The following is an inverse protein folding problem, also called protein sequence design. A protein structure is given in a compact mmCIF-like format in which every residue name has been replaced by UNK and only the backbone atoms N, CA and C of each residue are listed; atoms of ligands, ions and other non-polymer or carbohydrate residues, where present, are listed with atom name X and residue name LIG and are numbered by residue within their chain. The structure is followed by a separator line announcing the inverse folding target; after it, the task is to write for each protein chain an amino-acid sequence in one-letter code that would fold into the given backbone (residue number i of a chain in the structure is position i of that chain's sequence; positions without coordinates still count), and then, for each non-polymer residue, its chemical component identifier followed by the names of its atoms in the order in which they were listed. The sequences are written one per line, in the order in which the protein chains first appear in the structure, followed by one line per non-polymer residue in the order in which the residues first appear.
data_IF_768246204160
#
_entry.id   IF_768246204160
#
_cell.length_a   1.000
_cell.length_b   1.000
_cell.length_c   1.000
_cell.angle_alpha   90.00
_cell.angle_beta   90.00
_cell.angle_gamma   90.00
#
_symmetry.space_group_name_H-M   'P 1'
#
loop_
_entity.id
_entity.type
_entity.pdbx_description
1 polymer ?
#
# COMPACT_ATOMS: atom_id res chain seq x y z
N UNK A 1 25.22 -21.66 -1.47
CA UNK A 1 25.18 -20.39 -1.53
C UNK A 1 26.78 -19.92 -1.48
N UNK A 2 27.40 -19.91 -0.18
CA UNK A 2 28.42 -19.38 0.28
C UNK A 2 29.78 -20.48 -0.45
N UNK A 3 29.40 -21.71 -0.42
CA UNK A 3 30.46 -22.59 -1.52
C UNK A 3 30.75 -22.44 -2.78
N UNK A 4 29.30 -21.76 -3.69
CA UNK A 4 30.04 -21.54 -4.83
C UNK A 4 30.18 -20.29 -5.24
N UNK A 5 29.78 -19.77 -4.48
CA UNK A 5 30.29 -18.03 -4.06
C UNK A 5 29.57 -17.36 -6.11
N UNK A 6 28.67 -17.41 -6.30
CA UNK A 6 28.41 -16.64 -7.15
C UNK A 6 27.98 -15.02 -6.72
N UNK A 7 28.89 -14.61 -7.58
CA UNK A 7 28.49 -12.59 -7.35
C UNK A 7 27.89 -11.92 -8.58
N UNK A 8 26.71 -11.64 -8.02
CA UNK A 8 26.25 -10.56 -9.17
C UNK A 8 26.21 -9.31 -8.47
N UNK A 9 25.98 -8.31 -10.14
CA UNK A 9 26.06 -6.81 -10.33
C UNK A 9 24.58 -6.14 -10.27
N UNK A 10 24.60 -6.18 -8.61
CA UNK A 10 22.93 -5.90 -8.57
C UNK A 10 22.69 -3.67 -8.59
N UNK A 11 21.43 -3.33 -9.06
CA UNK A 11 21.16 -2.49 -8.73
C UNK A 11 20.77 -2.14 -7.11
N UNK A 12 20.62 -0.51 -6.84
CA UNK A 12 20.20 -0.22 -5.73
C UNK A 12 19.52 1.00 -6.37
N UNK A 13 18.68 1.51 -5.43
CA UNK A 13 18.16 2.97 -5.16
C UNK A 13 18.24 3.91 -4.48
N UNK A 14 18.00 4.97 -5.02
CA UNK A 14 18.04 6.38 -3.98
C UNK A 14 17.27 7.09 -3.68
N UNK A 15 16.51 7.12 -2.46
CA UNK A 15 15.26 8.12 -2.59
C UNK A 15 16.17 9.47 -1.28
N UNK A 16 15.83 10.56 -2.11
CA UNK A 16 16.54 12.06 -1.94
C UNK A 16 17.95 11.19 -1.32
N UNK A 17 18.50 11.39 -0.42
CA UNK A 17 20.06 10.74 -0.22
C UNK A 17 20.13 9.60 0.64
N UNK A 18 18.91 8.29 0.55
CA UNK A 18 18.81 7.36 1.53
C UNK A 18 18.86 5.92 0.20
N UNK A 19 20.13 5.62 0.70
CA UNK A 19 20.15 4.03 -0.04
C UNK A 19 18.39 3.11 0.04
N UNK A 20 17.91 2.33 -1.40
CA UNK A 20 16.94 0.95 -0.79
C UNK A 20 17.71 -0.01 -1.73
N UNK A 21 17.00 -1.15 -1.27
CA UNK A 21 17.79 -1.98 -1.90
C UNK A 21 15.91 -2.98 -3.03
N UNK A 22 15.01 -3.08 -1.85
CA UNK A 22 13.92 -3.23 -2.59
C UNK A 22 13.24 -2.55 -3.20
N UNK A 23 12.43 -1.78 -2.10
CA UNK A 23 11.37 -0.86 -2.31
C UNK A 23 11.36 0.54 -1.80
N UNK A 24 10.75 1.24 -2.14
CA UNK A 24 11.14 2.54 -1.35
C UNK A 24 9.36 3.03 -2.12
N UNK A 25 8.76 4.40 -1.57
CA UNK A 25 7.66 4.72 -1.85
C UNK A 25 6.96 5.75 -1.14
N UNK A 26 5.95 6.56 -1.47
CA UNK A 26 5.03 7.52 -0.54
C UNK A 26 3.25 7.64 -1.01
N UNK A 27 2.94 7.47 -0.10
CA UNK A 27 1.28 7.41 -0.08
C UNK A 27 1.23 6.41 1.46
N UNK A 28 0.01 5.67 0.84
CA UNK A 28 -0.33 4.52 1.84
C UNK A 28 0.37 3.65 2.58
N UNK A 29 1.22 3.42 1.46
CA UNK A 29 2.75 2.17 2.03
C UNK A 29 3.40 2.87 2.95
N UNK A 30 3.89 4.47 2.58
CA UNK A 30 4.85 4.74 3.64
C UNK A 30 3.98 5.30 5.19
N UNK A 31 2.70 5.63 4.83
CA UNK A 31 1.67 5.49 5.86
C UNK A 31 1.85 4.10 6.80
N UNK A 32 1.34 3.26 6.64
CA UNK A 32 1.42 2.20 7.07
C UNK A 32 2.74 1.81 7.69
N UNK A 33 3.76 2.04 6.74
CA UNK A 33 5.19 1.48 7.68
C UNK A 33 5.53 2.38 8.71
N UNK A 34 5.04 3.49 8.78
CA UNK A 34 5.06 4.36 10.02
C UNK A 34 4.37 3.97 11.18
N UNK A 35 3.00 3.60 10.87
CA UNK A 35 2.43 3.06 11.61
C UNK A 35 3.16 1.51 12.50
N UNK A 36 3.60 1.04 11.55
CA UNK A 36 4.42 0.03 12.36
C UNK A 36 5.44 -0.20 12.44
N UNK A 37 6.14 0.68 12.75
CA UNK A 37 7.55 1.36 13.18
C UNK A 37 7.16 1.80 14.63
N UNK A 38 5.98 2.92 14.92
CA UNK A 38 5.05 3.20 15.97
C UNK A 38 4.64 1.87 16.72
N UNK A 39 3.84 1.17 16.43
CA UNK A 39 3.24 0.17 17.15
C UNK A 39 4.43 -0.92 17.90
N UNK A 40 5.62 -1.19 16.82
CA UNK A 40 6.61 -2.30 17.93
C UNK A 40 6.09 -3.77 18.10
N UNK A 41 5.44 -4.09 17.03
CA UNK A 41 4.31 -5.50 17.17
C UNK A 41 5.45 -5.84 15.61
N UNK A 42 5.59 -7.39 15.38
CA UNK A 42 6.44 -7.36 14.25
C UNK A 42 5.54 -8.63 13.79
N UNK A 43 4.89 -8.77 12.78
CA UNK A 43 4.17 -9.67 12.08
C UNK A 43 3.11 -9.76 11.34
N UNK A 44 3.23 -10.40 9.92
CA UNK A 44 2.22 -10.46 8.73
C UNK A 44 0.87 -9.94 9.08
N UNK A 45 0.10 -10.98 9.91
CA UNK A 45 -1.32 -10.70 10.21
C UNK A 45 -1.97 -9.26 10.76
N UNK A 46 -0.66 -8.72 11.99
CA UNK A 46 -0.57 -7.57 12.13
C UNK A 46 -0.82 -6.65 11.43
N UNK A 47 0.34 -6.97 10.12
CA UNK A 47 0.27 -5.79 9.41
C UNK A 47 -0.84 -6.04 8.39
N UNK A 48 -1.48 -6.89 8.05
CA UNK A 48 -2.64 -6.96 7.06
C UNK A 48 -3.73 -6.28 7.83
N UNK A 49 -4.02 -6.32 9.08
CA UNK A 49 -5.31 -5.93 9.77
C UNK A 49 -5.11 -4.28 10.00
N UNK A 50 -4.06 -3.96 10.44
CA UNK A 50 -4.01 -2.36 10.64
C UNK A 50 -3.45 -1.89 9.41
N UNK A 51 -3.54 -2.36 7.55
CA UNK A 51 -3.40 -1.55 6.51
C UNK A 51 -4.92 -1.59 5.95
N UNK A 52 -5.93 -3.05 6.86
CA UNK A 52 -6.85 -2.36 6.14
C UNK A 52 -7.38 -1.62 7.47
N UNK A 53 -7.49 -1.35 8.36
CA UNK A 53 -8.33 -0.69 9.19
C UNK A 53 -7.58 1.25 8.93
N UNK A 54 -6.54 0.93 8.66
CA UNK A 54 -6.06 2.47 8.48
C UNK A 54 -6.49 2.75 6.99
N UNK A 55 -6.41 1.59 5.92
CA UNK A 55 -6.64 1.97 4.74
C UNK A 55 -7.89 2.96 4.30
N UNK A 56 -8.80 2.46 5.40
CA UNK A 56 -10.14 2.95 5.20
C UNK A 56 -10.40 4.67 5.45
N UNK A 57 -9.18 5.23 6.33
CA UNK A 57 -9.44 6.65 6.83
C UNK A 57 -7.89 7.11 5.95
N UNK A 58 -7.77 6.36 5.39
CA UNK A 58 -6.48 7.15 4.40
C UNK A 58 -6.96 7.91 3.34
N UNK A 59 -6.38 9.37 2.99
CA UNK A 59 -7.18 10.40 1.91
C UNK A 59 -6.05 10.36 1.21
N UNK A 60 -6.04 10.10 -0.21
CA UNK A 60 -5.55 9.60 -1.10
C UNK A 60 -4.89 11.31 -1.49
N UNK A 61 -3.80 11.75 -1.83
CA UNK A 61 -2.86 13.03 -2.32
C UNK A 61 -2.90 12.78 -4.11
N UNK A 62 -2.39 14.44 -4.68
CA UNK A 62 -2.12 14.51 -5.96
C UNK A 62 -0.74 14.86 -5.66
N UNK A 63 -0.12 14.01 -6.78
CA UNK A 63 0.94 14.01 -6.70
C UNK A 63 1.52 14.96 -8.29
N UNK A 64 2.08 15.45 -8.63
CA UNK A 64 2.69 15.89 -9.71
C UNK A 64 4.21 15.03 -9.83
N UNK A 65 4.46 14.40 -11.11
CA UNK A 65 5.57 13.73 -10.95
C UNK A 65 6.28 13.77 -11.91
N UNK A 66 7.71 13.78 -12.37
CA UNK A 66 8.07 14.14 -13.74
C UNK A 66 9.14 13.12 -13.99
N UNK A 67 8.93 11.94 -14.77
CA UNK A 67 9.27 10.86 -15.34
C UNK A 67 10.72 11.00 -16.40
N UNK A 68 12.22 10.80 -15.98
CA UNK A 68 13.01 11.08 -17.24
C UNK A 68 12.88 12.39 -17.92
N UNK A 69 12.18 13.47 -17.04
CA UNK A 69 12.14 15.01 -17.41
C UNK A 69 10.45 15.66 -17.75
N UNK A 70 9.61 14.37 -18.29
CA UNK A 70 7.91 14.20 -18.62
C UNK A 70 6.92 14.53 -17.27
N UNK A 71 6.30 15.34 -17.48
CA UNK A 71 5.63 15.73 -16.14
C UNK A 71 4.34 15.59 -16.15
N UNK A 72 3.90 14.65 -15.49
CA UNK A 72 2.76 14.12 -15.22
C UNK A 72 1.95 14.27 -13.95
N UNK A 73 0.54 14.61 -13.40
CA UNK A 73 -0.45 14.86 -12.26
C UNK A 73 -1.29 13.65 -12.23
N UNK A 74 -1.24 13.02 -11.19
CA UNK A 74 -1.91 11.56 -10.67
C UNK A 74 -2.39 12.10 -9.16
N UNK A 75 -3.53 11.72 -9.20
CA UNK A 75 -4.23 11.41 -7.42
C UNK A 75 -3.87 9.95 -7.48
N UNK A 76 -3.37 9.83 -6.45
CA UNK A 76 -2.64 8.74 -6.29
C UNK A 76 -2.86 7.88 -4.66
N UNK A 77 -3.33 6.39 -4.47
CA UNK A 77 -3.14 6.14 -2.79
C UNK A 77 -1.95 5.89 -2.14
N UNK A 78 -1.23 5.61 -3.94
CA UNK A 78 0.29 5.43 -3.00
C UNK A 78 1.14 5.38 -4.41
N UNK A 79 2.73 5.58 -4.45
CA UNK A 79 3.42 5.43 -5.56
C UNK A 79 4.64 4.98 -4.57
N UNK A 80 4.59 3.66 -5.61
CA UNK A 80 5.84 2.89 -5.40
C UNK A 80 7.12 2.35 -6.15
N UNK A 81 8.41 2.48 -5.86
CA UNK A 81 9.14 2.58 -6.71
C UNK A 81 10.36 1.15 -6.65
N UNK A 82 10.17 0.55 -7.08
CA UNK A 82 10.48 -0.66 -6.82
C UNK A 82 11.84 -1.08 -7.54
N UNK A 83 12.93 -1.53 -6.98
CA UNK A 83 13.93 -2.52 -7.88
C UNK A 83 13.92 -3.95 -7.77
N UNK A 84 13.49 -4.45 -6.45
CA UNK A 84 12.86 -6.05 -6.29
C UNK A 84 11.29 -5.61 -6.68
N UNK A 85 10.66 -7.04 -6.61
CA UNK A 85 9.03 -7.31 -7.16
C UNK A 85 8.43 -6.94 -6.20
N UNK A 86 8.74 -7.04 -5.13
CA UNK A 86 8.14 -7.16 -4.03
C UNK A 86 8.10 -6.45 -2.49
N UNK A 87 7.44 -6.26 -1.67
CA UNK A 87 7.63 -5.58 -0.48
C UNK A 87 8.18 -6.66 0.20
N UNK A 88 8.17 -7.94 0.34
CA UNK A 88 8.29 -9.25 1.11
C UNK A 88 6.69 -10.20 1.26
N UNK A 89 7.38 -10.88 1.76
CA UNK A 89 6.31 -11.94 2.10
C UNK A 89 5.62 -12.83 1.04
N UNK A 90 5.79 -12.38 -0.57
CA UNK A 90 5.07 -12.40 -1.64
C UNK A 90 4.05 -11.84 -2.27
N UNK A 91 4.24 -10.40 -1.15
CA UNK A 91 3.05 -9.40 -1.58
C UNK A 91 4.29 -8.10 -2.45
N UNK A 92 3.44 -8.91 -3.98
CA UNK A 92 4.12 -8.52 -5.28
C UNK A 92 3.27 -7.09 -5.42
N UNK A 93 4.37 -5.71 -5.33
CA UNK A 93 3.72 -4.61 -5.94
C UNK A 93 4.22 -4.14 -7.42
N UNK A 94 5.52 -5.03 -8.28
CA UNK A 94 6.15 -4.68 -9.49
C UNK A 94 6.36 -6.02 -10.02
N UNK A 95 5.85 -6.92 -10.08
CA UNK A 95 6.23 -8.53 -10.55
C UNK A 95 7.17 -7.95 -11.69
N UNK A 96 7.44 -7.59 -12.28
CA UNK A 96 8.08 -7.71 -13.48
C UNK A 96 9.37 -6.78 -13.27
N UNK A 97 9.31 -6.44 -12.06
CA UNK A 97 10.71 -5.94 -11.96
C UNK A 97 12.16 -6.39 -11.28
N UNK A 98 13.28 -6.00 -11.89
CA UNK A 98 14.39 -6.85 -11.81
C UNK A 98 15.75 -6.06 -11.45
N UNK A 99 16.15 -6.59 -10.32
CA UNK A 99 17.65 -5.51 -9.85
C UNK A 99 19.05 -5.68 -10.65
N UNK A 100 18.46 -6.03 -12.26
CA UNK A 100 20.04 -5.99 -12.68
C UNK A 100 19.51 -5.76 -14.13
N UNK A 101 18.40 -4.74 -14.40
CA UNK A 101 18.08 -4.26 -15.67
C UNK A 101 18.31 -3.01 -15.89
N UNK A 102 18.76 -2.16 -14.79
CA UNK A 102 19.26 -0.86 -14.77
C UNK A 102 18.08 0.38 -14.83
N UNK A 103 16.71 -0.50 -14.77
CA UNK A 103 15.84 0.54 -14.33
C UNK A 103 14.82 0.16 -13.34
N UNK A 104 14.21 1.08 -12.70
CA UNK A 104 13.49 1.39 -11.36
C UNK A 104 11.66 0.81 -11.99
N UNK A 105 11.17 0.42 -11.56
CA UNK A 105 9.85 -0.30 -11.37
C UNK A 105 8.98 0.42 -10.95
N UNK A 106 8.06 1.65 -11.30
CA UNK A 106 7.33 2.48 -10.30
C UNK A 106 5.86 2.31 -10.75
N UNK A 107 5.07 2.01 -10.09
CA UNK A 107 3.36 1.33 -9.61
C UNK A 107 3.07 2.31 -8.83
N UNK A 108 2.16 3.03 -9.92
CA UNK A 108 1.43 4.29 -9.08
C UNK A 108 -0.08 3.70 -8.80
N UNK A 109 -0.66 3.33 -7.76
CA UNK A 109 -2.05 3.06 -7.67
C UNK A 109 -3.31 3.88 -7.35
N UNK A 110 -4.02 4.46 -8.31
CA UNK A 110 -5.40 4.94 -7.94
C UNK A 110 -6.09 4.62 -6.68
N UNK A 111 -7.16 6.07 -6.44
CA UNK A 111 -7.70 5.33 -5.14
C UNK A 111 -8.74 4.38 -5.56
N UNK A 112 -9.01 3.96 -4.61
CA UNK A 112 -10.00 2.01 -4.96
C UNK A 112 -11.17 2.65 -4.02
N UNK A 113 -12.60 1.67 -3.98
CA UNK A 113 -13.53 1.47 -3.01
C UNK A 113 -12.73 0.26 -2.00
N UNK A 114 -13.48 0.26 -0.84
CA UNK A 114 -13.27 -0.75 -0.17
C UNK A 114 -13.81 -2.36 -0.85
N UNK A 115 -14.88 -1.78 -1.74
CA UNK A 115 -15.29 -3.31 -2.35
C UNK A 115 -13.98 -3.61 -2.97
N UNK A 116 -13.50 -3.13 -3.68
CA UNK A 116 -12.16 -3.24 -4.34
C UNK A 116 -10.79 -3.96 -3.53
N UNK A 117 -10.73 -3.53 -2.54
CA UNK A 117 -9.63 -4.10 -1.78
C UNK A 117 -9.53 -5.65 -2.07
N UNK A 118 -10.65 -6.39 -1.57
CA UNK A 118 -10.23 -8.13 -1.39
C UNK A 118 -9.21 -8.61 -2.70
N UNK A 119 -10.15 -7.59 -4.09
CA UNK A 119 -9.42 -8.52 -5.44
C UNK A 119 -7.81 -7.42 -5.78
N UNK A 120 -7.66 -6.44 -5.26
CA UNK A 120 -6.37 -5.84 -5.12
C UNK A 120 -5.18 -7.06 -4.56
N UNK A 121 -5.92 -6.96 -2.65
CA UNK A 121 -4.88 -8.01 -2.00
C UNK A 121 -4.44 -9.08 -2.92
N UNK A 122 -5.65 -9.72 -3.35
CA UNK A 122 -5.43 -11.19 -4.51
C UNK A 122 -4.10 -10.79 -5.82
N UNK A 123 -4.39 -10.38 -5.99
CA UNK A 123 -3.89 -9.43 -7.43
C UNK A 123 -2.24 -9.45 -6.65
N UNK A 124 -1.98 -8.87 -5.61
CA UNK A 124 -0.75 -8.35 -5.24
C UNK A 124 -0.21 -10.00 -4.28
N UNK A 125 -0.63 -10.90 -4.17
CA UNK A 125 -0.27 -12.35 -4.21
C UNK A 125 0.18 -13.06 -5.54
N UNK A 126 -1.01 -13.02 -6.32
CA UNK A 126 -0.63 -13.97 -7.59
C UNK A 126 -0.31 -13.39 -8.58
N UNK A 127 0.69 -12.03 -8.42
CA UNK A 127 1.25 -11.35 -9.13
C UNK A 127 0.77 -10.84 -10.92
N UNK A 128 -0.57 -10.88 -10.22
CA UNK A 128 -1.39 -10.22 -11.17
C UNK A 128 -1.58 -8.83 -11.33
N UNK A 129 -1.40 -7.71 -10.21
CA UNK A 129 -1.53 -6.41 -10.07
C UNK A 129 -1.67 -5.69 -10.88
N UNK A 130 -1.15 -5.88 -11.93
CA UNK A 130 -0.57 -4.76 -13.11
C UNK A 130 -1.75 -5.10 -14.04
N UNK A 131 -2.72 -6.10 -13.97
CA UNK A 131 -3.73 -6.18 -15.04
C UNK A 131 -5.40 -5.30 -14.24
N UNK A 132 -4.65 -4.50 -13.40
CA UNK A 132 -5.54 -3.90 -12.69
C UNK A 132 -5.74 -2.57 -13.21
N UNK A 133 -7.05 -1.99 -13.54
CA UNK A 133 -7.52 -0.81 -14.46
C UNK A 133 -6.82 0.91 -13.34
N UNK A 134 -6.85 0.42 -12.14
CA UNK A 134 -6.51 1.44 -11.12
C UNK A 134 -4.64 1.40 -10.78
N UNK A 135 -3.83 0.58 -11.58
CA UNK A 135 -2.54 -0.13 -11.50
C UNK A 135 -1.78 1.03 -12.78
N UNK A 136 -1.38 1.83 -12.67
CA UNK A 136 -0.54 2.93 -13.60
C UNK A 136 0.90 2.48 -13.57
N UNK A 137 1.75 1.72 -14.12
CA UNK A 137 3.11 1.21 -14.25
C UNK A 137 3.84 1.66 -15.23
N UNK A 138 5.52 1.94 -15.23
CA UNK A 138 6.14 2.44 -15.80
C UNK A 138 7.79 2.09 -15.43
N UNK A 139 8.77 2.22 -16.12
CA UNK A 139 10.10 2.01 -15.64
C UNK A 139 10.76 3.56 -16.41
N UNK A 140 11.66 4.12 -15.10
CA UNK A 140 12.59 4.91 -15.11
C UNK A 140 13.86 4.76 -14.44
N UNK A 141 14.71 5.64 -14.75
CA UNK A 141 15.75 5.44 -14.24
C UNK A 141 15.81 7.17 -12.94
N UNK A 142 15.06 7.85 -13.36
CA UNK A 142 15.11 9.14 -11.89
C UNK A 142 13.49 9.04 -12.15
N UNK A 143 12.52 9.57 -10.93
CA UNK A 143 11.70 10.22 -10.91
C UNK A 143 11.37 11.25 -9.81
N UNK A 144 11.45 12.70 -10.03
CA UNK A 144 10.78 13.31 -9.61
C UNK A 144 9.45 13.81 -8.94
N UNK A 145 9.18 13.50 -7.33
CA UNK A 145 7.50 13.53 -6.76
C UNK A 145 7.19 14.75 -6.15
N UNK A 146 6.56 16.06 -6.25
CA UNK A 146 5.98 16.74 -5.92
C UNK A 146 4.59 16.73 -5.48
N UNK A 147 4.51 16.91 -3.98
CA UNK A 147 2.98 16.88 -2.94
C UNK A 147 2.66 17.83 -2.57
N UNK A 148 1.97 17.85 -1.93
CA UNK A 148 1.00 18.99 -1.25
C UNK A 148 1.73 19.79 0.07
N UNK A 149 1.89 18.96 0.66
CA UNK A 149 2.12 18.96 1.92
C UNK A 149 3.97 18.03 2.21
N UNK A 150 4.59 18.43 3.01
CA UNK A 150 5.52 17.68 3.64
C UNK A 150 4.70 16.25 4.37
N UNK A 151 5.26 15.17 4.26
CA UNK A 151 5.30 13.89 4.98
C UNK A 151 5.63 12.50 4.91
N UNK A 152 5.48 11.33 5.40
CA UNK A 152 6.17 10.44 5.16
C UNK A 152 6.76 9.65 4.02
N UNK A 153 7.85 9.44 3.48
CA UNK A 153 7.81 8.21 2.62
C UNK A 153 8.68 6.77 3.59
N UNK A 154 8.92 5.99 2.66
CA UNK A 154 9.57 4.62 2.96
C UNK A 154 10.84 4.93 2.27
N UNK A 155 11.73 3.23 2.70
CA UNK A 155 12.93 2.82 2.23
C UNK A 155 12.66 1.40 2.87
N UNK A 156 12.84 0.35 2.11
CA UNK A 156 12.66 -1.26 2.78
C UNK A 156 11.79 -1.33 3.76
N UNK A 157 10.99 -0.50 3.90
CA UNK A 157 9.75 -0.85 4.72
C UNK A 157 9.90 0.12 6.13
N UNK A 158 11.45 0.85 6.24
CA UNK A 158 11.53 2.01 7.04
C UNK A 158 11.13 3.10 6.95
N UNK A 159 10.35 4.10 7.61
CA UNK A 159 10.02 5.39 7.72
C UNK A 159 10.49 6.40 7.80
N UNK A 160 10.34 7.77 7.14
CA UNK A 160 11.05 8.84 7.27
C UNK A 160 10.52 9.96 6.67
N UNK A 161 10.34 10.93 7.67
CA UNK A 161 9.92 11.97 7.10
C UNK A 161 10.57 13.00 5.97
N UNK A 162 9.72 13.88 4.98
CA UNK A 162 10.24 14.34 4.00
C UNK A 162 9.73 15.32 3.48
N UNK A 163 10.51 15.83 2.58
CA UNK A 163 9.68 17.62 2.41
C UNK A 163 8.70 16.88 0.82
N UNK A 164 8.43 18.27 0.43
CA UNK A 164 7.15 18.00 -0.43
C UNK A 164 7.75 17.99 -1.71
N UNK A 165 9.20 18.00 -1.74
CA UNK A 165 9.65 17.12 -3.12
C UNK A 165 10.70 16.18 -3.00
N UNK A 166 10.32 15.03 -3.63
CA UNK A 166 11.32 13.88 -2.95
C UNK A 166 11.92 13.58 -4.55
N UNK A 167 12.54 13.29 -4.26
CA UNK A 167 14.05 12.63 -5.69
C UNK A 167 14.34 11.11 -5.31
N UNK A 168 13.72 10.13 -6.50
CA UNK A 168 14.10 9.05 -6.82
C UNK A 168 14.82 8.85 -8.00
N UNK A 169 15.98 7.76 -7.53
CA UNK A 169 16.89 7.40 -8.93
C UNK A 169 17.57 6.02 -8.40
N UNK A 170 17.71 5.47 -9.77
CA UNK A 170 18.54 4.58 -9.84
C UNK A 170 20.06 4.31 -9.91
N UNK A 171 20.33 2.96 -9.46
CA UNK A 171 21.98 3.62 -9.74
C UNK A 171 22.37 2.04 -10.03
N UNK A 172 23.14 1.60 -10.85
CA UNK A 172 22.87 0.70 -12.05
C UNK A 172 24.01 -0.44 -11.53
N UNK A 173 24.19 -1.50 -10.79
CA UNK A 173 24.70 -1.96 -10.78
C UNK A 173 26.05 -1.76 -9.69
N UNK A 174 25.21 -1.24 -8.93
CA UNK A 174 25.81 -0.23 -7.68
C UNK A 174 26.42 -1.58 -6.75
N UNK A 175 25.99 -2.50 -6.43
CA UNK A 175 26.37 -3.31 -5.13
C UNK A 175 26.52 -4.46 -6.01
N UNK A 176 27.46 -5.09 -5.58
CA UNK A 176 27.43 -6.73 -5.08
C UNK A 176 27.61 -8.15 -4.39
N UNK A 177 26.48 -8.48 -5.02
CA UNK A 177 26.35 -9.11 -3.76
C UNK A 177 26.21 -11.08 -4.41
N UNK A 178 26.73 -11.75 -3.13
CA UNK A 178 26.32 -13.60 -3.23
C UNK A 178 25.46 -13.54 -3.30
N UNK A 179 24.42 -14.19 -4.97
CA UNK A 179 23.39 -14.92 -4.86
C UNK A 179 23.17 -16.49 -4.67
N UNK A 180 21.69 -16.69 -4.80
CA UNK A 180 21.93 -18.09 -4.85
C UNK A 180 21.45 -18.48 -6.17
N UNK A 181 22.19 -19.33 -6.66
CA UNK A 181 21.50 -19.75 -8.46
C UNK A 181 20.73 -20.95 -8.49
N UNK A 182 20.36 -21.46 -7.23
CA UNK A 182 19.43 -22.81 -7.19
C UNK A 182 18.18 -21.97 -6.58
N UNK A 183 17.14 -21.65 -7.60
CA UNK A 183 15.84 -21.68 -7.06
C UNK A 183 15.12 -22.63 -6.44
N UNK A 184 14.89 -22.40 -4.98
CA UNK A 184 13.84 -23.18 -4.61
C UNK A 184 12.79 -22.82 -4.59
N UNK A 185 11.64 -23.27 -4.59
CA UNK A 185 10.14 -23.24 -4.55
C UNK A 185 10.15 -22.45 -3.20
N UNK A 186 9.81 -21.65 -3.35
CA UNK A 186 9.76 -21.29 -1.86
C UNK A 186 7.63 -21.46 -2.16
N UNK A 187 7.31 -22.68 -1.79
CA UNK A 187 5.81 -22.58 -1.35
C UNK A 187 5.10 -21.77 -0.14
N UNK A 188 4.63 -20.88 -0.45
CA UNK A 188 4.14 -20.08 1.44
C UNK A 188 2.65 -20.84 1.60
N UNK A 189 2.45 -20.75 2.54
CA UNK A 189 0.69 -21.48 2.93
C UNK A 189 0.03 -20.19 2.31
N UNK A 190 -0.24 -20.12 1.21
CA UNK A 190 -0.90 -19.42 0.45
C UNK A 190 -2.35 -19.47 0.50
N UNK A 191 -2.79 -20.80 0.90
CA UNK A 191 -4.21 -20.95 0.56
C UNK A 191 -4.44 -20.54 2.50
N UNK A 192 -4.06 -20.93 3.28
CA UNK A 192 -4.04 -21.03 4.70
C UNK A 192 -4.52 -19.24 4.75
N UNK A 193 -3.40 -18.58 4.54
CA UNK A 193 -3.35 -16.94 4.55
C UNK A 193 -4.47 -16.03 3.69
N UNK A 194 -4.59 -16.62 2.56
CA UNK A 194 -5.35 -16.24 1.92
C UNK A 194 -7.23 -16.63 2.42
N UNK A 195 -7.17 -17.79 3.05
CA UNK A 195 -8.53 -17.95 3.96
C UNK A 195 -8.62 -17.13 4.76
N UNK A 196 -7.67 -16.89 5.78
CA UNK A 196 -7.55 -15.66 7.19
C UNK A 196 -8.12 -14.53 6.55
N UNK A 197 -6.77 -13.82 5.70
CA UNK A 197 -7.53 -12.84 5.02
C UNK A 197 -8.71 -12.22 4.88
N UNK A 198 -9.43 -13.92 3.90
CA UNK A 198 -10.51 -13.16 3.20
C UNK A 198 -12.10 -13.57 4.33
N UNK A 199 -11.38 -14.26 5.21
CA UNK A 199 -12.33 -13.93 7.01
C UNK A 199 -12.17 -12.66 7.24
N UNK A 200 -11.04 -12.27 7.77
CA UNK A 200 -11.12 -10.51 8.37
C UNK A 200 -11.35 -9.82 7.50
N UNK A 201 -11.15 -9.52 6.06
CA UNK A 201 -11.91 -8.67 5.67
C UNK A 201 -13.49 -8.86 5.65
N UNK A 202 -14.33 -9.75 5.52
CA UNK A 202 -15.71 -10.03 5.48
C UNK A 202 -16.47 -10.02 6.83
N UNK A 203 -15.49 -10.14 7.76
CA UNK A 203 -16.11 -10.25 8.97
C UNK A 203 -15.62 -8.52 9.64
N UNK A 204 -14.75 -7.34 9.18
CA UNK A 204 -15.09 -5.88 9.02
C UNK A 204 -16.07 -5.55 8.63
N UNK A 205 -16.05 -5.63 6.80
CA UNK A 205 -17.44 -5.50 5.95
C UNK A 205 -18.48 -5.96 6.77
N UNK A 206 -19.11 -7.26 7.42
CA UNK A 206 -19.96 -7.37 7.88
C UNK A 206 -20.43 -6.80 9.24
N UNK A 207 -19.37 -6.26 10.14
CA UNK A 207 -19.01 -5.63 11.13
C UNK A 207 -19.47 -3.95 10.81
N UNK A 208 -19.22 -3.45 9.97
CA UNK A 208 -19.65 -2.33 9.59
C UNK A 208 -20.82 -2.17 8.74
N UNK A 209 -21.38 -2.98 8.22
CA UNK A 209 -22.94 -2.70 7.88
C UNK A 209 -23.54 -3.26 8.88
N UNK A 210 -23.53 -4.03 10.04
CA UNK A 210 -24.21 -4.29 11.47
C UNK A 210 -24.28 -2.96 11.76
N UNK A 211 -23.19 -2.14 11.79
CA UNK A 211 -23.27 -0.94 12.80
C UNK A 211 -24.06 -0.01 11.77
N UNK A 212 -23.73 0.64 10.74
CA UNK A 212 -24.86 0.83 9.96
C UNK A 212 -26.16 0.76 10.36
N UNK A 213 -26.19 -0.60 9.91
CA UNK A 213 -27.68 -0.71 10.37
C UNK A 213 -28.44 -0.64 11.62
N UNK A 214 -27.57 -0.67 12.79
CA UNK A 214 -27.89 -0.66 13.87
C UNK A 214 -27.94 1.39 14.37
N UNK A 215 -26.95 1.87 13.41
CA UNK A 215 -27.19 3.43 14.04
C UNK A 215 -28.39 4.29 12.58
N UNK A 216 -29.00 3.66 11.81
CA UNK A 216 -30.05 3.63 11.72
C UNK A 216 -31.16 3.80 11.83
N UNK A 217 -31.05 2.10 13.04
CA UNK A 217 -32.37 1.97 13.78
C UNK A 217 -32.35 2.38 15.00
N UNK A 218 -31.39 2.96 14.98
CA UNK A 218 -31.36 3.65 16.40
C UNK A 218 -32.05 5.36 15.76
N UNK A 219 -31.61 6.04 14.81
CA UNK A 219 -32.07 7.16 14.33
C UNK A 219 -33.51 7.55 13.97
N UNK A 220 -34.04 5.77 13.62
CA UNK A 220 -35.58 5.62 13.62
C UNK A 220 -36.40 5.29 14.78
N UNK A 221 -35.51 4.74 15.85
CA UNK A 221 -36.22 4.85 17.13
C UNK A 221 -36.38 6.24 17.58
N UNK A 222 -35.11 7.51 17.46
CA UNK A 222 -35.32 8.24 18.00
C UNK A 222 -36.42 9.24 17.69
N UNK A 223 -36.31 9.20 16.13
CA UNK A 223 -37.34 10.08 15.05
C UNK A 223 -39.12 9.63 15.82
N UNK A 224 -39.30 8.57 15.86
CA UNK A 224 -40.42 7.49 16.46
C UNK A 224 -40.67 9.05 18.03
N UNK A 225 -39.65 8.42 18.75
CA UNK A 225 -40.01 9.02 20.22
C UNK A 225 -40.11 10.28 19.96
N UNK A 226 -39.45 11.39 19.48
CA UNK A 226 -40.13 12.62 19.42
C UNK A 226 -40.89 13.22 18.47
N UNK A 227 -42.06 12.29 17.59
CA UNK A 227 -42.89 12.16 17.24
C UNK A 227 -43.98 12.05 17.95
N UNK A 228 -43.71 10.69 19.03
CA UNK A 228 -44.78 10.58 19.94
C UNK A 228 -44.81 11.60 20.85
N UNK A 229 -43.42 12.46 21.49
CA UNK A 229 -43.60 13.11 22.43
C UNK A 229 -44.44 14.91 21.72
N UNK A 230 -44.27 15.34 20.30
CA UNK A 230 -44.95 15.90 19.90
C UNK A 230 -46.13 15.95 19.51
N UNK A 231 -46.90 14.54 19.11
CA UNK A 231 -48.37 14.14 19.34
C UNK A 231 -48.66 14.51 20.68
N UNK A 232 -48.33 14.39 21.84
CA UNK A 232 -48.51 14.40 23.06
C UNK A 232 -48.52 15.54 23.74
N UNK A 233 -47.81 16.37 23.05
CA UNK A 233 -47.87 17.44 23.35
C UNK A 233 -48.86 19.01 22.70
N UNK A 234 -49.81 18.24 21.09
CA UNK A 234 -50.21 18.70 20.47
C UNK A 234 -51.88 18.27 21.23
N UNK A 235 -51.90 17.09 21.49
CA UNK A 235 -53.51 16.54 22.09
C UNK A 235 -53.73 17.53 23.57
N UNK A 236 -52.64 18.04 24.15
CA UNK A 236 -52.77 18.52 25.87
C UNK A 236 -52.63 20.00 25.34
N UNK A 237 -53.03 20.70 24.33
CA UNK A 237 -53.97 22.19 24.14
C UNK A 237 -55.05 22.03 24.15
N UNK A 238 -55.71 22.79 25.03
CA UNK A 238 -57.20 22.66 25.35
C UNK A 238 -57.58 23.76 23.72
#
# INVERSE_FOLDING_TARGET
VLAECHIEELDYGIIDQTPFFCTCGIGFDAFISDRFAKAGKRGLLTYIENTLKEGLKYKPDTYEITIDGEKQVYKAFLIACANANQYGNNVYIAPHANMSDGLMDVTLMEPFSMFEAPQIAIQLFNKTIMSNSRIHSFQCRHLHIKRSSPGVIHFDGDPKEADKEVDVRLVPKGIRMVVNTQEQPYQPPLLQMFSEFYHEVNEEISTLGANIRADFLEGQRRISTVNKELLRKLRKKP
#
